data_IF_456201374532
#
_entry.id   IF_456201374532
#
_cell.length_a   1.000
_cell.length_b   1.000
_cell.length_c   1.000
_cell.angle_alpha   90.00
_cell.angle_beta   90.00
_cell.angle_gamma   90.00
#
_symmetry.space_group_name_H-M   'P 1'
#
loop_
_entity.id
_entity.type
_entity.pdbx_description
1 polymer ?
#
# COMPACT_ATOMS: atom_id res chain seq x y z
N UNK A 1 -23.75 -22.15 -31.18
CA UNK A 1 -24.13 -21.55 -30.48
C UNK A 1 -25.27 -20.13 -30.90
N UNK A 2 -26.40 -20.24 -30.83
CA UNK A 2 -26.91 -18.76 -31.02
C UNK A 2 -26.75 -17.69 -30.39
N UNK A 3 -26.31 -16.77 -30.89
CA UNK A 3 -26.26 -15.35 -29.91
C UNK A 3 -27.83 -14.57 -29.63
N UNK A 4 -28.17 -13.54 -29.13
CA UNK A 4 -29.80 -13.18 -29.02
C UNK A 4 -30.41 -12.64 -29.98
N UNK A 5 -29.74 -12.12 -30.83
CA UNK A 5 -28.95 -11.24 -32.20
C UNK A 5 -29.84 -12.59 -33.21
N UNK A 6 -29.95 -14.07 -33.43
CA UNK A 6 -29.96 -14.87 -34.00
C UNK A 6 -29.55 -15.13 -34.84
N UNK A 7 -27.64 -14.86 -34.51
CA UNK A 7 -26.66 -15.54 -35.45
C UNK A 7 -26.26 -16.32 -35.27
N UNK A 8 -25.99 -17.25 -35.91
CA UNK A 8 -25.21 -18.97 -35.43
C UNK A 8 -23.78 -18.57 -35.49
N UNK A 9 -23.06 -19.32 -34.73
CA UNK A 9 -21.89 -19.49 -34.64
C UNK A 9 -21.62 -20.63 -34.66
N UNK A 10 -21.14 -21.23 -35.34
CA UNK A 10 -20.67 -23.15 -35.77
C UNK A 10 -19.37 -23.16 -35.18
N UNK A 11 -18.53 -22.33 -35.25
CA UNK A 11 -17.02 -22.64 -34.08
C UNK A 11 -16.28 -21.82 -33.93
N UNK A 12 -15.08 -21.29 -33.29
CA UNK A 12 -14.15 -20.93 -33.00
C UNK A 12 -13.49 -19.87 -33.91
N UNK A 13 -12.67 -19.08 -34.05
CA UNK A 13 -11.84 -18.67 -35.32
C UNK A 13 -11.22 -19.35 -35.78
N UNK A 14 -10.76 -19.68 -36.97
CA UNK A 14 -9.84 -20.03 -37.51
C UNK A 14 -8.56 -20.93 -37.09
N UNK A 15 -8.01 -21.58 -36.51
CA UNK A 15 -7.07 -22.33 -35.77
C UNK A 15 -6.98 -22.08 -34.22
N UNK A 16 -7.85 -22.00 -33.65
CA UNK A 16 -8.59 -21.85 -32.13
C UNK A 16 -9.45 -23.17 -31.54
N UNK A 17 -9.65 -23.02 -30.69
CA UNK A 17 -10.50 -24.20 -29.50
C UNK A 17 -11.62 -23.07 -28.92
N UNK A 18 -12.61 -23.87 -28.48
CA UNK A 18 -13.30 -23.56 -27.24
C UNK A 18 -12.58 -24.02 -26.21
N UNK A 19 -12.08 -23.23 -25.38
CA UNK A 19 -11.94 -23.16 -23.85
C UNK A 19 -12.72 -23.98 -22.82
N UNK A 20 -14.41 -24.09 -23.19
CA UNK A 20 -15.07 -24.57 -22.31
C UNK A 20 -16.09 -25.38 -23.17
N UNK A 21 -16.46 -26.69 -22.28
CA UNK A 21 -17.24 -27.53 -23.04
C UNK A 21 -18.73 -26.48 -22.89
N UNK A 22 -19.37 -27.46 -24.04
CA UNK A 22 -20.81 -26.85 -24.13
C UNK A 22 -21.81 -26.66 -22.93
N UNK A 23 -21.57 -27.79 -21.96
CA UNK A 23 -23.07 -27.26 -20.77
C UNK A 23 -22.29 -26.48 -20.09
N UNK A 24 -20.74 -26.25 -19.46
CA UNK A 24 -20.03 -25.17 -19.12
C UNK A 24 -20.72 -24.12 -19.70
N UNK A 25 -20.80 -23.52 -21.35
CA UNK A 25 -21.05 -22.36 -22.17
C UNK A 25 -22.87 -22.35 -21.75
N UNK A 26 -23.76 -23.32 -21.59
CA UNK A 26 -24.77 -23.21 -21.31
C UNK A 26 -25.15 -22.58 -20.19
N UNK A 27 -24.37 -23.05 -18.98
CA UNK A 27 -24.34 -22.81 -17.29
C UNK A 27 -23.96 -21.10 -17.33
N UNK A 28 -23.14 -20.93 -18.16
CA UNK A 28 -22.78 -19.59 -18.38
C UNK A 28 -23.31 -18.23 -18.71
N UNK A 29 -24.23 -18.89 -19.38
CA UNK A 29 -24.92 -18.12 -20.28
C UNK A 29 -26.34 -18.26 -19.75
N UNK A 30 -26.92 -19.24 -19.02
CA UNK A 30 -27.84 -18.86 -17.76
C UNK A 30 -27.33 -17.95 -16.97
N UNK A 31 -26.32 -18.08 -16.39
CA UNK A 31 -26.07 -17.40 -15.24
C UNK A 31 -25.36 -15.75 -15.94
N UNK A 32 -26.12 -15.58 -17.18
CA UNK A 32 -25.76 -14.03 -17.74
C UNK A 32 -24.60 -13.96 -17.80
N UNK A 33 -23.88 -14.28 -17.70
CA UNK A 33 -22.30 -14.66 -17.55
C UNK A 33 -21.56 -14.50 -19.23
N UNK A 34 -22.41 -14.43 -20.21
CA UNK A 34 -22.01 -14.36 -21.88
C UNK A 34 -21.90 -12.95 -22.22
N UNK A 35 -21.20 -12.30 -22.81
CA UNK A 35 -21.62 -10.90 -23.71
C UNK A 35 -21.15 -11.54 -24.84
N UNK A 36 -22.17 -11.27 -25.55
CA UNK A 36 -22.48 -10.98 -26.97
C UNK A 36 -21.88 -9.32 -27.98
N UNK A 37 -21.52 -8.40 -27.13
CA UNK A 37 -21.28 -7.37 -27.61
C UNK A 37 -22.91 -6.28 -27.48
N UNK A 38 -22.83 -5.37 -28.00
CA UNK A 38 -23.64 -4.23 -27.48
C UNK A 38 -24.69 -4.77 -28.66
N UNK A 39 -24.24 -4.65 -30.16
CA UNK A 39 -25.31 -5.42 -30.22
C UNK A 39 -26.22 -6.86 -30.60
N UNK A 40 -26.16 -8.01 -29.61
CA UNK A 40 -25.83 -8.71 -29.62
C UNK A 40 -25.34 -9.93 -30.45
N UNK A 41 -24.60 -9.55 -31.29
CA UNK A 41 -24.22 -10.34 -32.35
C UNK A 41 -22.28 -10.63 -32.69
N UNK A 42 -22.00 -10.33 -31.61
CA UNK A 42 -20.48 -10.19 -31.48
C UNK A 42 -20.27 -11.77 -31.23
N UNK A 43 -19.40 -12.27 -31.13
CA UNK A 43 -18.15 -13.61 -31.05
C UNK A 43 -18.61 -13.18 -29.05
N UNK A 44 -19.04 -14.69 -28.35
CA UNK A 44 -19.53 -14.66 -27.13
C UNK A 44 -18.08 -14.94 -26.88
N UNK A 45 -18.13 -13.53 -25.32
CA UNK A 45 -16.96 -13.83 -24.25
C UNK A 45 -17.50 -14.06 -23.19
N UNK A 46 -16.62 -14.62 -22.48
CA UNK A 46 -17.31 -14.51 -20.40
C UNK A 46 -16.62 -13.09 -19.91
N UNK A 47 -18.44 -12.71 -18.92
CA UNK A 47 -17.82 -11.80 -18.43
C UNK A 47 -17.20 -11.81 -17.17
N UNK A 48 -16.74 -11.70 -16.30
CA UNK A 48 -15.65 -11.82 -14.91
C UNK A 48 -16.70 -10.60 -14.51
N UNK A 49 -17.29 -10.63 -13.47
CA UNK A 49 -17.92 -9.64 -12.35
C UNK A 49 -16.78 -9.15 -11.49
N UNK A 50 -17.00 -7.98 -10.57
CA UNK A 50 -16.13 -7.51 -9.89
C UNK A 50 -15.88 -8.19 -8.16
N UNK A 51 -17.20 -9.15 -8.23
CA UNK A 51 -17.28 -10.13 -7.13
C UNK A 51 -16.40 -11.16 -7.41
N UNK A 52 -16.32 -11.28 -8.94
CA UNK A 52 -15.02 -12.92 -9.22
C UNK A 52 -13.85 -12.49 -8.59
N UNK A 53 -13.47 -10.94 -8.78
CA UNK A 53 -12.09 -10.44 -8.75
C UNK A 53 -11.46 -10.64 -7.34
N UNK A 54 -10.35 -10.80 -7.09
CA UNK A 54 -9.70 -10.80 -5.77
C UNK A 54 -9.78 -8.99 -5.90
N UNK A 55 -9.99 -8.60 -4.29
CA UNK A 55 -9.62 -7.16 -3.88
C UNK A 55 -8.58 -6.77 -4.25
N UNK A 56 -7.94 -6.08 -4.36
CA UNK A 56 -6.32 -5.33 -4.95
C UNK A 56 -5.60 -5.86 -6.06
N UNK A 57 -4.65 -5.01 -6.36
CA UNK A 57 -3.32 -5.79 -6.92
C UNK A 57 -2.04 -5.72 -6.43
N UNK A 58 -1.49 -7.27 -6.87
CA UNK A 58 -0.54 -7.53 -6.83
C UNK A 58 0.76 -6.29 -6.66
N UNK A 59 1.55 -6.26 -5.71
CA UNK A 59 2.62 -5.12 -5.49
C UNK A 59 3.92 -5.16 -6.46
N UNK A 60 4.08 -4.49 -7.24
CA UNK A 60 5.57 -4.17 -8.07
C UNK A 60 6.41 -4.75 -7.13
N UNK A 61 7.71 -5.77 -7.60
CA UNK A 61 8.62 -5.84 -7.14
C UNK A 61 9.88 -4.74 -7.22
N UNK A 62 9.82 -3.65 -7.82
CA UNK A 62 10.34 -2.88 -8.04
C UNK A 62 9.47 -1.46 -7.15
N UNK A 63 10.71 -0.60 -6.52
CA UNK A 63 9.58 0.83 -6.32
C UNK A 63 10.71 1.68 -6.37
N UNK A 64 10.21 2.30 -6.91
CA UNK A 64 11.26 4.04 -7.62
C UNK A 64 11.38 4.54 -6.36
N UNK A 65 12.08 5.55 -6.32
CA UNK A 65 12.64 6.68 -5.26
C UNK A 65 11.37 7.62 -5.50
N UNK A 66 11.04 7.69 -6.63
CA UNK A 66 9.68 9.18 -6.74
C UNK A 66 8.51 8.44 -5.89
N UNK A 67 7.84 7.00 -6.01
CA UNK A 67 7.02 6.27 -5.29
C UNK A 67 7.19 6.39 -3.30
N UNK A 68 8.28 5.82 -2.81
CA UNK A 68 8.73 5.67 -2.03
C UNK A 68 9.91 6.50 -1.30
N UNK A 69 10.16 7.49 -1.78
CA UNK A 69 11.27 8.65 -1.20
C UNK A 69 12.62 7.78 -1.25
N UNK A 70 13.82 8.70 -0.61
CA UNK A 70 15.06 8.17 -0.65
C UNK A 70 15.68 9.21 0.48
N UNK A 71 17.02 8.88 0.21
CA UNK A 71 17.61 9.17 1.90
C UNK A 71 17.88 10.63 2.05
N UNK A 72 17.92 11.61 1.10
CA UNK A 72 17.96 13.13 1.25
C UNK A 72 16.55 13.35 1.65
N UNK A 73 15.34 12.86 1.12
CA UNK A 73 14.48 13.51 1.35
C UNK A 73 13.80 12.92 3.13
N UNK A 74 13.88 11.60 3.36
CA UNK A 74 14.34 11.69 4.80
C UNK A 74 15.12 12.24 5.45
N UNK A 75 16.24 12.58 5.94
CA UNK A 75 17.27 13.55 6.19
C UNK A 75 16.15 14.92 6.11
N UNK A 76 15.92 15.18 5.34
CA UNK A 76 15.24 16.74 5.45
C UNK A 76 14.00 16.69 6.71
N UNK A 77 13.31 15.40 6.31
CA UNK A 77 11.82 15.18 7.14
C UNK A 77 12.21 14.64 8.53
N UNK A 78 13.45 14.39 8.96
CA UNK A 78 13.93 14.15 10.17
C UNK A 78 14.50 15.31 10.90
N UNK A 79 14.92 15.85 10.05
CA UNK A 79 15.82 17.84 10.46
C UNK A 79 14.63 18.34 10.96
N UNK A 80 13.17 18.15 10.03
CA UNK A 80 11.66 19.08 11.19
C UNK A 80 11.45 18.72 12.18
N UNK A 81 11.73 17.29 12.25
CA UNK A 81 10.99 16.72 13.62
C UNK A 81 11.78 16.52 14.45
N UNK A 82 13.15 16.39 14.74
CA UNK A 82 14.21 16.32 15.95
C UNK A 82 15.41 18.11 15.56
N UNK A 83 15.25 18.16 16.39
CA UNK A 83 16.57 19.70 16.55
C UNK A 83 17.98 18.69 17.10
N UNK A 84 18.75 19.18 16.30
CA UNK A 84 20.56 18.73 16.42
C UNK A 84 21.12 19.68 16.89
N UNK A 85 22.31 19.29 17.76
CA UNK A 85 23.10 20.31 18.38
C UNK A 85 23.69 20.50 17.23
N UNK A 86 24.58 19.92 16.16
CA UNK A 86 25.37 19.76 15.25
C UNK A 86 25.23 19.23 14.29
N UNK A 87 26.01 19.25 13.17
CA UNK A 87 25.88 18.67 12.07
C UNK A 87 25.95 17.03 12.21
N UNK A 88 27.22 16.82 13.08
CA UNK A 88 27.45 15.52 13.30
C UNK A 88 26.69 14.84 13.93
N UNK A 89 25.81 14.95 14.89
CA UNK A 89 25.02 14.68 15.67
C UNK A 89 23.33 14.37 14.44
N UNK A 90 23.19 14.58 13.28
CA UNK A 90 22.25 13.84 12.30
C UNK A 90 22.19 13.19 12.15
N UNK A 91 21.60 11.74 12.38
CA UNK A 91 21.51 10.58 11.96
C UNK A 91 21.60 10.25 10.43
N UNK A 92 22.53 9.72 9.89
CA UNK A 92 23.45 9.48 8.57
C UNK A 92 22.10 9.07 7.47
N UNK A 93 21.57 8.39 8.05
CA UNK A 93 20.98 7.30 7.10
C UNK A 93 19.31 7.03 7.75
N UNK A 94 18.24 7.71 7.51
CA UNK A 94 17.15 8.15 7.90
C UNK A 94 16.52 7.30 6.57
N UNK A 95 15.58 5.77 6.57
CA UNK A 95 15.26 5.63 6.03
C UNK A 95 13.48 6.63 5.63
N UNK A 96 13.02 6.50 4.38
CA UNK A 96 11.76 7.39 4.14
C UNK A 96 11.10 7.14 4.56
N UNK A 97 9.85 7.63 5.17
CA UNK A 97 8.47 7.25 6.11
C UNK A 97 7.71 6.59 4.64
N UNK A 98 7.21 6.97 3.65
CA UNK A 98 6.59 6.99 2.61
C UNK A 98 7.32 5.19 2.15
N UNK A 99 8.16 4.83 2.07
CA UNK A 99 8.80 3.57 2.20
C UNK A 99 8.09 2.36 2.82
N UNK A 100 8.24 2.72 4.00
CA UNK A 100 8.25 1.70 5.24
C UNK A 100 6.39 1.68 5.69
N UNK A 101 5.41 3.28 5.03
CA UNK A 101 3.95 3.10 5.04
C UNK A 101 3.95 2.27 4.04
N UNK A 102 4.42 1.71 2.72
CA UNK A 102 4.72 1.35 1.64
C UNK A 102 4.67 -0.58 2.37
N UNK A 103 5.33 -0.53 2.90
CA UNK A 103 5.52 -2.39 3.55
C UNK A 103 4.79 -2.33 4.60
N UNK A 104 4.11 -1.52 5.55
CA UNK A 104 2.91 -2.03 6.76
C UNK A 104 1.98 -2.13 5.73
N UNK A 105 1.07 -1.11 4.25
CA UNK A 105 0.34 -1.52 3.38
C UNK A 105 0.13 -3.34 2.77
N UNK A 106 1.65 -3.60 2.08
CA UNK A 106 1.74 -5.05 1.60
C UNK A 106 1.67 -6.19 3.29
N UNK A 107 2.26 -5.91 4.20
CA UNK A 107 2.64 -6.68 4.96
C UNK A 107 1.67 -6.43 6.60
N UNK A 108 0.71 -5.86 6.88
CA UNK A 108 -0.11 -5.62 7.59
C UNK A 108 -1.32 -5.68 7.28
N UNK A 109 -2.06 -6.11 8.98
CA UNK A 109 -3.31 -5.90 9.18
C UNK A 109 -3.34 -4.63 9.97
N UNK A 110 -4.90 -4.29 10.43
CA UNK A 110 -5.06 -2.53 10.83
C UNK A 110 -4.76 -2.72 12.39
N UNK A 111 -4.49 -3.80 13.16
CA UNK A 111 -4.48 -3.88 14.69
C UNK A 111 -3.16 -4.93 14.69
N UNK A 112 -2.07 -5.33 13.74
CA UNK A 112 -1.08 -5.80 13.88
C UNK A 112 -0.22 -5.38 14.73
N UNK A 113 0.89 -5.78 15.44
CA UNK A 113 2.12 -5.49 15.91
C UNK A 113 3.42 -5.29 15.43
N UNK A 114 4.22 -4.05 15.40
CA UNK A 114 5.12 -4.41 14.25
C UNK A 114 6.37 -4.42 15.16
N UNK A 115 7.46 -5.07 14.88
CA UNK A 115 8.83 -4.87 15.46
C UNK A 115 10.09 -4.28 14.35
N UNK A 116 10.72 -3.38 15.33
CA UNK A 116 11.78 -3.14 14.70
C UNK A 116 13.09 -3.28 15.40
N UNK A 117 14.17 -4.11 15.53
CA UNK A 117 15.23 -4.41 16.15
C UNK A 117 16.16 -3.22 15.95
N UNK A 118 16.11 -2.51 14.73
CA UNK A 118 16.87 -1.15 14.79
C UNK A 118 16.57 -0.11 14.24
N UNK A 119 15.70 0.08 15.36
CA UNK A 119 14.33 1.38 15.09
C UNK A 119 15.08 2.81 14.71
N UNK A 120 17.01 2.61 15.27
CA UNK A 120 17.71 4.13 13.90
C UNK A 120 16.94 5.60 14.26
N UNK A 121 16.43 6.18 13.55
CA UNK A 121 15.93 7.22 13.69
C UNK A 121 14.26 7.23 13.54
N UNK A 122 13.63 5.74 14.37
CA UNK A 122 12.15 5.81 14.58
C UNK A 122 11.53 5.67 13.58
N UNK A 123 11.85 5.76 12.24
CA UNK A 123 10.89 5.65 10.94
C UNK A 123 10.14 4.88 11.23
N UNK A 124 10.06 3.84 11.63
CA UNK A 124 9.28 2.59 11.52
C UNK A 124 7.99 2.83 12.28
N UNK A 125 8.37 3.86 13.36
CA UNK A 125 7.08 4.50 14.62
C UNK A 125 6.78 5.36 13.99
N UNK A 126 7.52 6.14 13.67
CA UNK A 126 6.71 7.12 12.35
C UNK A 126 5.02 7.02 10.95
N UNK A 127 5.69 5.83 10.18
CA UNK A 127 5.36 5.67 9.84
C UNK A 127 3.59 4.61 10.22
N UNK A 128 3.89 4.36 11.51
CA UNK A 128 2.29 3.34 11.88
C UNK A 128 1.95 4.35 11.86
N UNK A 129 2.32 5.59 13.36
CA UNK A 129 1.12 6.53 13.38
C UNK A 129 0.57 6.94 12.31
N UNK A 130 1.12 7.14 11.27
CA UNK A 130 0.55 7.80 9.87
C UNK A 130 -0.31 6.89 9.09
N UNK A 131 -0.05 5.63 8.95
CA UNK A 131 -0.50 4.52 8.52
C UNK A 131 -2.20 4.41 9.33
N UNK A 132 -1.72 4.37 10.64
CA UNK A 132 -2.99 4.45 11.43
C UNK A 132 -4.27 5.61 11.35
N UNK A 133 -3.37 6.76 11.32
CA UNK A 133 -4.38 8.07 10.95
C UNK A 133 -4.58 8.22 9.50
N UNK A 134 -4.21 7.56 8.70
CA UNK A 134 -4.62 7.48 7.37
C UNK A 134 -6.14 5.98 6.86
N UNK A 135 -5.77 4.98 7.95
CA UNK A 135 -6.79 4.00 7.45
C UNK A 135 -7.58 3.72 8.59
N UNK A 136 -7.54 4.95 9.48
CA UNK A 136 -7.87 4.00 10.90
C UNK A 136 -7.36 2.84 11.52
N UNK A 137 -6.54 2.34 11.47
CA UNK A 137 -5.70 1.26 11.89
C UNK A 137 -5.45 1.36 13.47
N UNK A 138 -5.25 0.51 14.19
CA UNK A 138 -5.04 0.44 15.57
C UNK A 138 -3.35 -0.36 15.66
N UNK A 139 -2.86 -0.15 14.16
CA UNK A 139 -1.22 -0.83 14.56
C UNK A 139 -0.10 -0.53 15.87
N UNK A 140 0.37 -1.28 16.48
CA UNK A 140 1.08 -0.79 17.37
C UNK A 140 2.46 -1.67 16.73
N UNK A 141 3.50 -0.93 17.79
CA UNK A 141 5.03 -1.04 17.00
C UNK A 141 5.91 -1.10 19.02
N UNK A 142 7.29 -2.07 18.48
CA UNK A 142 7.74 -2.33 19.80
C UNK A 142 9.32 -1.67 18.88
N UNK A 143 9.94 -0.80 18.92
CA UNK A 143 10.76 -0.11 18.67
C UNK A 143 12.83 -0.34 19.65
N UNK A 144 13.39 -0.86 19.09
CA UNK A 144 14.77 -1.51 19.87
C UNK A 144 15.70 -0.73 18.93
N UNK A 145 16.99 0.27 19.70
CA UNK A 145 18.17 0.67 19.10
C UNK A 145 19.05 0.74 20.63
N UNK A 146 20.42 0.16 19.80
CA UNK A 146 21.08 -0.16 20.79
C UNK A 146 21.77 1.13 21.41
N UNK A 147 22.03 1.84 20.91
CA UNK A 147 22.59 3.33 21.19
C UNK A 147 21.92 4.21 21.71
N UNK A 148 22.24 4.40 23.53
CA UNK A 148 21.19 5.03 24.12
C UNK A 148 20.76 6.51 23.85
N UNK A 149 22.02 7.33 23.13
CA UNK A 149 21.84 8.59 22.68
C UNK A 149 20.38 8.36 21.61
N UNK A 150 20.99 8.04 20.58
CA UNK A 150 20.06 7.63 19.61
C UNK A 150 18.71 7.27 19.97
N UNK A 151 18.29 6.25 21.22
CA UNK A 151 17.01 5.55 21.20
C UNK A 151 16.39 7.24 21.54
N UNK A 152 17.14 7.89 22.55
CA UNK A 152 16.48 8.75 24.01
C UNK A 152 16.39 9.95 22.81
N UNK A 153 17.33 10.72 22.19
CA UNK A 153 17.22 11.77 21.68
C UNK A 153 16.47 11.71 20.08
N UNK A 154 16.61 10.69 19.42
CA UNK A 154 16.35 10.83 17.90
C UNK A 154 14.68 10.08 17.75
N UNK A 155 14.74 8.17 18.22
CA UNK A 155 14.07 7.85 18.00
C UNK A 155 12.90 8.07 19.16
N UNK A 156 13.23 8.26 20.11
CA UNK A 156 11.97 8.17 21.10
C UNK A 156 11.49 9.98 21.02
N UNK A 157 12.46 10.70 20.59
CA UNK A 157 11.75 12.54 20.42
C UNK A 157 11.12 12.45 19.03
N UNK A 158 11.65 11.97 18.10
CA UNK A 158 10.59 11.93 16.68
C UNK A 158 8.98 11.30 16.85
N UNK A 159 9.05 9.87 17.36
CA UNK A 159 8.02 9.34 17.78
C UNK A 159 6.73 10.23 18.58
N UNK A 160 7.61 10.60 19.82
CA UNK A 160 6.89 11.98 20.72
C UNK A 160 6.63 13.11 20.00
N UNK A 161 7.03 13.81 18.74
CA UNK A 161 6.42 14.78 18.26
C UNK A 161 5.72 14.54 17.28
N UNK A 162 5.98 13.08 16.49
CA UNK A 162 4.31 12.97 15.32
C UNK A 162 3.31 12.35 16.48
N UNK A 163 3.54 12.09 17.60
CA UNK A 163 2.29 11.82 18.75
C UNK A 163 1.29 12.77 19.15
N UNK A 164 2.33 13.66 19.37
CA UNK A 164 1.56 14.45 19.95
C UNK A 164 1.56 16.08 19.39
N UNK A 165 1.91 15.91 18.07
CA UNK A 165 2.24 17.19 16.89
C UNK A 165 3.33 17.92 17.43
N UNK A 166 4.00 18.94 16.41
CA UNK A 166 4.95 19.85 16.58
C UNK A 166 5.13 20.85 16.09
N UNK A 167 5.69 21.68 16.18
CA UNK A 167 5.74 23.09 15.11
C UNK A 167 6.80 23.03 13.96
N UNK A 168 7.02 23.18 12.87
CA UNK A 168 7.84 22.90 12.17
C UNK A 168 8.79 24.68 12.25
N UNK A 169 10.03 24.70 11.77
CA UNK A 169 11.04 25.95 11.66
C UNK A 169 10.62 26.73 10.89
N UNK A 170 9.55 27.01 10.38
CA UNK A 170 8.82 27.96 8.99
C UNK A 170 7.62 28.37 10.06
N UNK A 171 7.53 27.96 11.17
CA UNK A 171 6.01 27.98 12.18
C UNK A 171 4.64 27.34 12.29
N UNK A 172 4.79 26.35 10.94
CA UNK A 172 3.94 25.51 10.68
C UNK A 172 3.12 24.52 11.32
N UNK A 173 2.45 24.68 12.15
CA UNK A 173 1.75 23.75 13.06
C UNK A 173 1.27 22.40 12.28
N UNK A 174 2.45 20.91 12.54
CA UNK A 174 1.46 19.61 12.30
C UNK A 174 0.65 19.31 13.65
N UNK A 175 -0.55 18.80 13.01
CA UNK A 175 -1.62 18.11 14.16
C UNK A 175 -0.59 16.64 14.15
N UNK A 176 -1.28 16.29 15.94
CA UNK A 176 -1.07 15.37 16.30
C UNK A 176 -1.57 14.00 15.86
N UNK A 177 -0.56 13.17 15.34
CA UNK A 177 -1.58 11.95 14.82
C UNK A 177 -1.89 10.93 15.29
N UNK A 178 -1.64 11.14 16.95
CA UNK A 178 -2.06 10.14 17.98
C UNK A 178 -1.03 8.85 18.74
N UNK A 179 -1.77 7.99 19.81
CA UNK A 179 -0.34 7.60 19.66
C UNK A 179 -1.55 6.00 19.09
N UNK A 180 -0.22 4.89 19.24
CA UNK A 180 -0.53 3.48 18.65
C UNK A 180 0.32 2.69 19.67
#
# INVERSE_FOLDING_TARGET
VTSPSGRTVDGPPRGRYWTISRASFDALEADSRIWWGASGSNMPRLKRFMSDVKAGIVPQTMWFHTEVGHTQEAKKELLELVDFETSDDVFITPKPTRLIQRILQIATDKDSLILDSFAGSGTTGHAVLKQNAEDGGNRRFILVEMDPKIAKDVTAERVRRVAQGYTKANGDKVAPLGGG
#
